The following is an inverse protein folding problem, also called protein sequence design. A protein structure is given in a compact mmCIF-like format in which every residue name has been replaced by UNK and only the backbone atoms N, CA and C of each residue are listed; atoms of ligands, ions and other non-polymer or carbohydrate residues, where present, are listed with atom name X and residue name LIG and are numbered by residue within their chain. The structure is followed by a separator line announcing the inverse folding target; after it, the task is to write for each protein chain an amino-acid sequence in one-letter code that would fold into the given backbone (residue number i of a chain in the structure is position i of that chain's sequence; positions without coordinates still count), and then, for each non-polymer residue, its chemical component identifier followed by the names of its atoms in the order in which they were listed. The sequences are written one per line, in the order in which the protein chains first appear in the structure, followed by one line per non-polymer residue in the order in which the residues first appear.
data_IF_845732858759
#
_entry.id   IF_845732858759
#
_cell.length_a   1.000
_cell.length_b   1.000
_cell.length_c   1.000
_cell.angle_alpha   90.00
_cell.angle_beta   90.00
_cell.angle_gamma   90.00
#
_symmetry.space_group_name_H-M   'P 1'
#
loop_
_entity.id
_entity.type
_entity.pdbx_description
1 polymer ?
#
# COMPACT_ATOMS: atom_id res chain seq x y z
N UNK A 1 30.47 13.16 8.05
CA UNK A 1 29.83 14.27 7.08
C UNK A 1 29.86 14.09 5.75
N UNK A 2 30.42 12.92 5.11
CA UNK A 2 30.46 13.15 4.13
C UNK A 2 29.96 11.37 3.34
N UNK A 3 29.56 10.73 4.70
CA UNK A 3 29.07 9.53 4.15
C UNK A 3 27.70 9.21 4.47
N UNK A 4 26.99 9.88 5.14
CA UNK A 4 25.53 10.18 4.69
C UNK A 4 25.23 10.62 3.40
N UNK A 5 25.79 11.44 2.90
CA UNK A 5 25.30 11.73 1.60
C UNK A 5 25.65 10.63 0.56
N UNK A 6 26.40 9.61 0.09
CA UNK A 6 26.64 8.43 0.14
C UNK A 6 26.00 7.48 -0.12
N UNK A 7 25.40 7.16 0.82
CA UNK A 7 24.28 6.52 1.34
C UNK A 7 22.76 6.90 1.00
N UNK A 8 22.26 8.41 0.91
CA UNK A 8 21.32 8.67 0.59
C UNK A 8 21.31 9.01 -1.34
N UNK A 9 22.26 8.97 -1.56
CA UNK A 9 22.58 9.01 -3.30
C UNK A 9 22.18 8.00 -3.62
N UNK A 10 23.00 7.11 -2.70
CA UNK A 10 23.21 5.75 -3.41
C UNK A 10 21.61 5.05 -3.38
N UNK A 11 20.72 5.28 -2.26
CA UNK A 11 19.27 5.08 -2.31
C UNK A 11 18.50 5.45 -3.78
N UNK A 12 18.85 6.64 -3.58
CA UNK A 12 17.99 7.60 -4.68
C UNK A 12 18.52 7.36 -6.23
N UNK A 13 19.76 6.51 -5.90
CA UNK A 13 20.04 5.50 -7.78
C UNK A 13 19.40 4.50 -7.68
N UNK A 14 19.16 3.53 -6.59
CA UNK A 14 18.54 2.47 -6.67
C UNK A 14 17.01 2.29 -6.72
N UNK A 15 16.39 3.86 -6.55
CA UNK A 15 15.24 4.20 -6.74
C UNK A 15 14.87 4.58 -8.16
N UNK A 16 15.28 3.60 -8.91
CA UNK A 16 15.41 3.91 -10.80
C UNK A 16 14.27 3.99 -11.29
N UNK A 17 14.12 5.73 -11.35
CA UNK A 17 12.59 5.92 -11.91
C UNK A 17 11.98 5.34 -13.30
N UNK A 18 11.21 4.35 -13.24
CA UNK A 18 10.50 4.15 -14.40
C UNK A 18 9.73 5.48 -14.94
N UNK A 19 10.31 5.67 -16.32
CA UNK A 19 8.93 6.61 -16.15
C UNK A 19 7.32 6.48 -16.73
N UNK A 20 7.06 5.16 -16.76
CA UNK A 20 5.56 4.47 -16.94
C UNK A 20 4.92 4.78 -15.66
N UNK A 21 5.42 4.29 -14.70
CA UNK A 21 4.89 4.63 -13.07
C UNK A 21 5.01 5.62 -12.13
N UNK A 22 5.82 6.62 -12.54
CA UNK A 22 6.31 7.54 -12.22
C UNK A 22 5.35 8.90 -12.00
N UNK A 23 4.29 8.82 -13.24
CA UNK A 23 3.40 9.29 -13.62
C UNK A 23 1.91 9.03 -12.62
N UNK A 24 2.17 7.86 -11.80
CA UNK A 24 1.08 7.46 -10.86
C UNK A 24 0.98 7.94 -9.53
N UNK A 25 -0.10 8.22 -9.04
CA UNK A 25 0.01 9.01 -7.82
C UNK A 25 0.66 8.04 -6.62
N UNK A 26 1.50 8.92 -5.78
CA UNK A 26 1.99 8.06 -4.18
C UNK A 26 3.11 7.29 -4.92
N UNK A 27 3.86 6.93 -6.58
CA UNK A 27 4.76 6.19 -6.57
C UNK A 27 6.37 6.84 -6.96
N UNK A 28 5.73 8.35 -7.39
CA UNK A 28 6.69 9.52 -7.43
C UNK A 28 7.89 9.81 -6.73
N UNK A 29 7.40 9.87 -5.54
CA UNK A 29 8.30 10.34 -4.41
C UNK A 29 7.90 8.84 -3.12
N UNK A 30 8.91 8.94 -2.24
CA UNK A 30 8.24 8.16 -0.93
C UNK A 30 7.64 8.85 0.26
N UNK A 31 7.94 10.43 -0.02
CA UNK A 31 7.40 11.70 1.26
C UNK A 31 5.45 11.51 0.67
N UNK A 32 5.08 11.44 -0.10
CA UNK A 32 3.70 11.09 0.04
C UNK A 32 3.19 10.06 1.20
N UNK A 33 3.86 9.00 0.83
CA UNK A 33 3.40 7.62 2.12
C UNK A 33 3.83 7.69 3.54
N UNK A 34 5.43 8.88 3.26
CA UNK A 34 5.31 9.04 5.01
C UNK A 34 4.52 10.40 5.84
N UNK A 35 3.95 11.06 4.63
CA UNK A 35 3.15 11.85 4.88
C UNK A 35 1.88 11.10 6.05
N UNK A 36 1.43 10.03 4.58
CA UNK A 36 0.10 9.91 5.18
C UNK A 36 0.17 8.77 6.62
N UNK A 37 1.43 7.93 6.44
CA UNK A 37 1.43 7.24 7.69
C UNK A 37 1.98 8.01 9.02
N UNK A 38 2.78 9.13 8.77
CA UNK A 38 2.65 9.86 9.95
C UNK A 38 1.67 10.72 10.76
N UNK A 39 0.39 11.31 9.67
CA UNK A 39 -1.09 11.34 9.45
C UNK A 39 -1.84 10.59 10.58
N UNK A 40 -1.59 9.22 9.79
CA UNK A 40 -2.30 8.37 10.36
C UNK A 40 -2.16 7.81 12.16
N UNK A 41 -0.30 7.83 12.06
CA UNK A 41 0.18 7.37 13.69
C UNK A 41 -0.16 8.81 14.50
N UNK A 42 -0.31 9.96 14.33
CA UNK A 42 -0.94 10.75 15.01
C UNK A 42 -2.17 10.97 15.39
N UNK A 43 -3.14 10.78 13.96
CA UNK A 43 -4.49 10.18 14.77
C UNK A 43 -5.07 9.51 15.31
N UNK A 44 -4.30 8.16 14.84
CA UNK A 44 -4.83 7.11 16.10
C UNK A 44 -4.19 6.87 17.00
N UNK A 45 -3.24 7.37 17.70
CA UNK A 45 -2.04 7.57 18.85
C UNK A 45 -2.64 8.70 19.76
N UNK A 46 -2.73 9.61 19.13
CA UNK A 46 -3.30 11.08 19.99
C UNK A 46 -4.53 11.53 19.74
N UNK A 47 -5.03 11.64 18.73
CA UNK A 47 -6.68 12.02 17.97
C UNK A 47 -7.73 10.76 19.01
N UNK A 48 -7.66 9.98 18.23
CA UNK A 48 -8.37 9.06 18.84
C UNK A 48 -8.73 8.95 20.00
N UNK A 49 -7.92 8.85 20.90
CA UNK A 49 -7.85 8.29 22.26
C UNK A 49 -8.91 9.46 23.09
N UNK A 50 -7.99 11.10 22.50
CA UNK A 50 -9.14 12.35 22.89
C UNK A 50 -10.22 12.51 22.82
N UNK A 51 -10.74 11.65 21.48
CA UNK A 51 -11.99 11.96 21.02
C UNK A 51 -13.01 11.24 21.46
N UNK A 52 -12.53 9.92 21.89
CA UNK A 52 -12.83 8.73 22.91
C UNK A 52 -13.04 8.67 24.51
N UNK A 53 -12.55 10.06 24.91
CA UNK A 53 -12.27 9.97 26.35
C UNK A 53 -13.76 10.04 27.01
N UNK A 54 -14.12 11.10 26.08
CA UNK A 54 -15.59 11.16 26.73
C UNK A 54 -16.85 11.03 26.00
N UNK A 55 -16.59 9.72 24.63
CA UNK A 55 -17.88 9.06 24.25
C UNK A 55 -18.07 7.73 24.38
N UNK A 56 -18.90 7.18 24.44
CA UNK A 56 -19.19 5.65 24.85
C UNK A 56 -18.92 5.34 22.96
N UNK A 57 -18.60 3.49 23.52
CA UNK A 57 -18.14 2.68 21.99
C UNK A 57 -19.46 2.50 21.23
N UNK A 58 -19.17 3.86 19.98
CA UNK A 58 -20.34 3.34 18.65
C UNK A 58 -20.00 1.89 18.27
N UNK A 59 -21.74 1.76 17.99
CA UNK A 59 -21.59 0.40 17.36
C UNK A 59 -21.73 0.09 16.02
N UNK A 60 -20.83 0.75 15.36
CA UNK A 60 -20.71 0.32 13.75
C UNK A 60 -20.04 -0.70 13.44
N UNK A 61 -20.17 -1.96 14.08
CA UNK A 61 -20.18 -3.30 13.81
C UNK A 61 -20.44 -3.73 12.03
N UNK A 62 -21.54 -3.71 12.05
CA UNK A 62 -21.98 -3.97 10.34
C UNK A 62 -21.29 -3.09 9.45
N UNK A 63 -21.05 -1.45 9.52
CA UNK A 63 -20.00 -0.87 8.84
C UNK A 63 -18.36 -1.26 8.59
N UNK A 64 -18.05 -2.03 9.55
CA UNK A 64 -16.49 -2.71 10.01
C UNK A 64 -16.51 -3.91 8.92
N UNK A 65 -18.08 -4.94 9.44
CA UNK A 65 -18.01 -6.09 8.58
C UNK A 65 -18.03 -5.98 6.72
N UNK A 66 -18.56 -4.97 6.16
CA UNK A 66 -19.24 -4.48 5.32
C UNK A 66 -17.98 -4.24 4.35
N UNK A 67 -16.87 -3.30 5.48
CA UNK A 67 -15.62 -2.64 4.48
C UNK A 67 -14.72 -3.34 4.87
N UNK A 68 -14.42 -4.53 5.70
CA UNK A 68 -13.29 -5.74 5.97
C UNK A 68 -13.93 -6.92 4.54
N UNK A 69 -14.98 -7.26 4.46
CA UNK A 69 -15.96 -7.90 3.62
C UNK A 69 -15.21 -7.52 1.62
N UNK A 70 -15.53 -6.20 1.38
CA UNK A 70 -15.27 -5.30 0.71
C UNK A 70 -13.51 -5.27 0.18
N UNK A 71 -12.89 -4.75 1.17
CA UNK A 71 -11.24 -4.83 1.42
C UNK A 71 -10.78 -6.57 0.97
N UNK A 72 -11.18 -7.58 1.53
CA UNK A 72 -11.20 -9.06 1.30
C UNK A 72 -11.58 -9.74 -0.24
N UNK A 73 -12.46 -8.63 -0.66
CA UNK A 73 -13.16 -9.35 -2.19
C UNK A 73 -12.04 -8.02 -2.93
N UNK A 74 -11.82 -7.39 -2.87
CA UNK A 74 -10.36 -6.46 -3.78
C UNK A 74 -9.42 -7.30 -3.96
N UNK A 75 -9.06 -7.71 -2.67
CA UNK A 75 -7.46 -8.51 -2.44
C UNK A 75 -7.48 -9.71 -2.91
N UNK A 76 -8.75 -10.21 -2.77
CA UNK A 76 -9.02 -11.54 -3.79
C UNK A 76 -8.58 -11.54 -5.25
N UNK A 77 -9.70 -10.13 -5.69
CA UNK A 77 -9.68 -9.53 -7.15
C UNK A 77 -8.26 -9.30 -7.77
N UNK A 78 -7.52 -8.72 -7.14
CA UNK A 78 -5.85 -8.20 -7.48
C UNK A 78 -5.21 -9.69 -7.56
N UNK A 79 -5.42 -10.51 -6.19
CA UNK A 79 -4.94 -12.05 -6.15
C UNK A 79 -5.06 -13.17 -7.85
N UNK A 80 -6.25 -12.60 -8.07
CA UNK A 80 -6.87 -13.55 -8.98
C UNK A 80 -6.11 -12.91 -9.97
N UNK A 81 -6.39 -12.12 -10.33
CA UNK A 81 -5.68 -10.87 -11.72
C UNK A 81 -3.98 -11.86 -11.98
N UNK A 82 -3.52 -11.89 -10.82
CA UNK A 82 -2.23 -12.40 -11.22
C UNK A 82 -1.84 -13.52 -11.46
N UNK A 83 -3.17 -14.74 -10.61
CA UNK A 83 -2.90 -15.97 -10.74
C UNK A 83 -3.30 -16.77 -11.82
N UNK A 84 -4.75 -16.37 -12.43
CA UNK A 84 -5.20 -16.55 -13.61
C UNK A 84 -4.42 -16.21 -14.81
N UNK A 85 -3.78 -15.51 -14.83
CA UNK A 85 -3.01 -15.79 -16.29
C UNK A 85 -1.65 -16.50 -16.47
N UNK A 86 -1.27 -17.28 -16.64
CA UNK A 86 -0.35 -18.12 -16.59
C UNK A 86 1.24 -17.87 -17.09
N UNK A 87 1.17 -16.80 -17.84
CA UNK A 87 2.08 -16.01 -18.54
C UNK A 87 2.79 -14.95 -17.37
N UNK A 88 1.69 -14.40 -16.48
CA UNK A 88 2.30 -13.62 -15.62
C UNK A 88 2.89 -14.79 -14.35
N UNK A 89 2.70 -15.30 -14.06
CA UNK A 89 2.79 -16.64 -12.67
C UNK A 89 4.32 -17.14 -13.69
N UNK A 90 4.41 -17.21 -14.63
CA UNK A 90 5.43 -18.02 -15.20
C UNK A 90 6.47 -17.19 -15.32
N UNK A 91 5.84 -15.82 -15.86
CA UNK A 91 7.25 -14.51 -15.76
C UNK A 91 7.53 -14.34 -14.50
N UNK A 92 6.74 -14.16 -13.20
CA UNK A 92 7.33 -13.75 -11.91
C UNK A 92 8.55 -15.44 -11.44
N UNK A 93 8.09 -16.33 -11.58
CA UNK A 93 8.29 -17.71 -11.14
C UNK A 93 9.81 -17.87 -11.59
N UNK A 94 10.04 -17.17 -13.01
CA UNK A 94 11.02 -17.71 -13.92
C UNK A 94 12.24 -16.30 -13.87
N UNK A 95 11.66 -15.03 -13.69
CA UNK A 95 12.16 -13.68 -13.86
C UNK A 95 12.64 -13.16 -12.36
N UNK A 96 11.84 -13.66 -11.64
CA UNK A 96 11.82 -12.82 -9.79
C UNK A 96 13.39 -12.08 -9.87
N UNK A 97 14.62 -12.38 -9.93
CA UNK A 97 15.84 -12.51 -9.86
C UNK A 97 16.51 -11.47 -10.96
N UNK A 98 16.35 -11.51 -12.16
CA UNK A 98 16.62 -10.84 -13.46
C UNK A 98 15.57 -10.79 -14.54
N UNK A 99 14.75 -9.13 -14.01
CA UNK A 99 14.25 -9.24 -14.92
C UNK A 99 14.01 -8.89 -16.39
N UNK A 100 13.78 -9.66 -17.29
CA UNK A 100 13.04 -9.48 -18.80
C UNK A 100 12.86 -8.48 -19.48
N UNK A 101 13.47 -7.37 -19.75
CA UNK A 101 13.26 -6.01 -20.34
C UNK A 101 12.34 -6.52 -21.70
N UNK A 102 12.32 -7.36 -22.60
CA UNK A 102 11.62 -7.58 -23.83
C UNK A 102 10.50 -7.89 -23.42
N UNK A 103 9.92 -8.56 -22.24
CA UNK A 103 8.27 -8.34 -21.69
C UNK A 103 7.58 -7.07 -21.69
N UNK A 104 8.03 -5.94 -21.89
CA UNK A 104 7.44 -4.79 -21.30
C UNK A 104 5.91 -4.97 -21.12
N UNK A 105 5.12 -5.19 -21.64
CA UNK A 105 3.69 -5.65 -21.61
C UNK A 105 3.60 -6.47 -20.17
N UNK A 106 3.95 -7.47 -20.12
CA UNK A 106 3.86 -8.39 -18.65
C UNK A 106 4.32 -7.13 -17.52
N UNK A 107 5.65 -6.72 -17.61
CA UNK A 107 6.43 -6.22 -16.32
C UNK A 107 4.71 -4.88 -16.16
N UNK A 108 4.12 -4.02 -17.82
CA UNK A 108 3.42 -3.14 -17.07
C UNK A 108 1.78 -3.88 -16.12
N UNK A 109 1.67 -4.83 -16.85
CA UNK A 109 0.75 -5.33 -16.05
C UNK A 109 1.15 -5.49 -14.65
N UNK A 110 2.16 -6.32 -14.25
CA UNK A 110 3.09 -6.47 -12.87
C UNK A 110 2.77 -4.93 -12.40
N UNK A 111 3.03 -4.00 -12.52
CA UNK A 111 3.25 -2.33 -12.64
C UNK A 111 2.04 -2.20 -12.01
N UNK A 112 0.80 -2.36 -13.08
CA UNK A 112 -0.87 -2.25 -12.49
C UNK A 112 -1.00 -2.80 -11.43
N UNK A 113 -0.92 -3.28 -10.84
CA UNK A 113 -1.70 -4.81 -9.85
C UNK A 113 -0.45 -4.51 -8.96
N UNK A 114 0.91 -4.35 -9.13
CA UNK A 114 1.71 -3.94 -7.48
C UNK A 114 1.07 -2.05 -7.20
N UNK A 115 0.31 -1.34 -8.19
CA UNK A 115 0.16 -0.39 -7.78
C UNK A 115 -1.03 -0.15 -7.06
N UNK A 116 -2.38 -1.13 -7.79
CA UNK A 116 -3.65 -1.42 -6.79
C UNK A 116 -3.42 -2.15 -5.11
N UNK A 117 -2.16 -2.88 -5.23
CA UNK A 117 -2.04 -3.31 -4.25
C UNK A 117 -1.27 -2.17 -3.34
N UNK A 118 -0.63 -1.65 -3.72
CA UNK A 118 -0.05 -0.26 -2.96
C UNK A 118 -1.45 0.54 -2.04
N UNK A 119 -2.38 1.08 -2.47
CA UNK A 119 -3.57 1.45 -2.82
C UNK A 119 -4.24 0.73 -1.72
N UNK A 120 -4.21 -0.41 -1.79
CA UNK A 120 -5.05 -1.78 -0.95
C UNK A 120 -4.58 -1.57 0.60
N UNK A 121 -3.45 -0.86 0.30
CA UNK A 121 -2.50 -1.20 1.68
C UNK A 121 -2.56 -0.12 2.30
N UNK A 122 -2.52 1.06 1.83
CA UNK A 122 -3.27 2.50 2.66
C UNK A 122 -4.98 2.32 2.67
N UNK A 123 -5.81 1.82 2.06
CA UNK A 123 -7.19 1.59 2.70
C UNK A 123 -7.24 0.68 3.93
N UNK A 124 -6.33 -0.34 3.83
CA UNK A 124 -6.05 -1.26 5.40
C UNK A 124 -5.66 -0.51 6.69
N UNK A 125 -5.32 0.64 6.34
CA UNK A 125 -4.78 1.44 7.38
C UNK A 125 -6.18 2.07 8.03
N UNK A 126 -6.64 2.31 7.11
CA UNK A 126 -8.20 2.97 7.78
C UNK A 126 -9.12 2.15 8.37
N UNK A 127 -8.98 0.87 8.25
CA UNK A 127 -10.02 -0.29 9.09
C UNK A 127 -9.27 -0.27 10.80
N UNK A 128 -7.96 -0.17 10.52
CA UNK A 128 -7.58 -0.31 11.91
C UNK A 128 -7.63 1.25 13.31
N UNK A 129 -8.35 2.10 12.26
CA UNK A 129 -8.34 3.63 12.61
C UNK A 129 -9.91 3.14 13.60
N UNK A 130 -10.81 2.60 12.61
CA UNK A 130 -12.32 2.33 13.05
C UNK A 130 -12.48 1.43 13.97
N UNK A 131 -11.45 0.18 14.12
CA UNK A 131 -12.07 -0.80 14.94
C UNK A 131 -11.24 -0.44 16.41
N UNK A 132 -9.84 0.03 16.17
CA UNK A 132 -9.37 1.03 17.50
C UNK A 132 -10.01 1.86 18.15
N UNK A 133 -11.42 2.89 17.29
CA UNK A 133 -12.07 3.84 17.67
C UNK A 133 -13.77 3.09 18.24
N UNK A 134 -13.81 1.88 18.56
CA UNK A 134 -14.98 1.16 18.78
C UNK A 134 -14.45 0.40 19.87
N UNK A 135 -13.15 -0.23 19.77
CA UNK A 135 -12.67 -0.83 21.57
C UNK A 135 -12.38 0.37 21.74
N UNK A 136 -12.49 0.69 23.19
CA UNK A 136 -12.33 1.86 23.92
C UNK A 136 -10.60 2.31 23.75
N UNK A 137 -9.93 1.22 23.62
CA UNK A 137 -8.89 1.59 23.30
C UNK A 137 -8.13 0.13 22.45
#
# INVERSE_FOLDING_TARGET
MKTHTNIFQQFYNELKSDSTIDSWPLVNSPWPICIILALYLTFVLKLGPKLMKNREPMNIKYLILFYNLMQTMFNSYIFAYQFIKPEIFNYIWNHACHPDNTKSNIVHELHIASWYFAISKIIDLFDTVSKKLIIKL
#
